data_IF_445977632936
#
_entry.id   IF_445977632936
#
_cell.length_a   1.000
_cell.length_b   1.000
_cell.length_c   1.000
_cell.angle_alpha   90.00
_cell.angle_beta   90.00
_cell.angle_gamma   90.00
#
_symmetry.space_group_name_H-M   'P 1'
#
loop_
_entity.id
_entity.type
_entity.pdbx_description
1 polymer ?
#
# COMPACT_ATOMS: atom_id res chain seq x y z
N UNK A 1 6.62 -13.33 25.79
CA UNK A 1 6.25 -12.44 24.85
C UNK A 1 6.17 -12.83 23.38
N UNK A 2 4.54 -13.30 23.32
CA UNK A 2 4.00 -14.00 21.83
C UNK A 2 4.53 -12.72 20.95
N UNK A 3 5.09 -12.77 20.35
CA UNK A 3 5.26 -11.79 18.59
C UNK A 3 4.23 -12.84 17.72
N UNK A 4 2.94 -11.73 17.75
CA UNK A 4 1.90 -12.21 16.68
C UNK A 4 2.48 -11.94 15.38
N UNK A 5 3.01 -12.52 14.95
CA UNK A 5 3.27 -12.38 13.24
C UNK A 5 2.03 -12.04 12.73
N UNK A 6 2.31 -10.40 12.74
CA UNK A 6 1.79 -9.62 11.34
C UNK A 6 1.39 -10.29 10.20
N UNK A 7 0.37 -10.30 9.66
CA UNK A 7 -0.25 -10.67 8.64
C UNK A 7 0.42 -10.76 7.33
N UNK A 8 2.16 -10.12 7.15
CA UNK A 8 3.17 -9.92 5.78
C UNK A 8 3.78 -11.38 5.28
N UNK A 9 2.89 -11.83 4.77
CA UNK A 9 3.68 -12.87 3.92
C UNK A 9 4.47 -12.27 2.80
N UNK A 10 5.55 -13.19 1.57
CA UNK A 10 6.66 -12.77 1.21
C UNK A 10 5.96 -11.76 0.12
N UNK A 11 4.85 -12.05 -0.09
CA UNK A 11 4.19 -11.34 -1.14
C UNK A 11 4.13 -9.73 -1.01
N UNK A 12 3.22 -9.32 0.55
CA UNK A 12 3.68 -8.26 0.56
C UNK A 12 4.33 -7.44 0.91
N UNK A 13 5.69 -7.67 0.93
CA UNK A 13 7.02 -7.26 1.17
C UNK A 13 7.29 -6.52 0.13
N UNK A 14 7.12 -8.11 -1.14
CA UNK A 14 7.24 -7.91 -2.90
C UNK A 14 6.66 -7.09 -3.60
N UNK A 15 5.37 -6.78 -2.62
CA UNK A 15 4.25 -5.59 -3.41
C UNK A 15 4.77 -3.94 -3.21
N UNK A 16 5.42 -4.21 -1.77
CA UNK A 16 5.46 -3.00 -1.17
C UNK A 16 6.86 -2.25 -1.64
N UNK A 17 8.10 -3.06 -2.37
CA UNK A 17 9.42 -3.17 -2.88
C UNK A 17 8.97 -2.39 -4.31
N UNK A 18 7.55 -2.69 -4.98
CA UNK A 18 7.10 -1.97 -6.24
C UNK A 18 6.60 -0.66 -6.35
N UNK A 19 6.36 -0.23 -5.05
CA UNK A 19 5.33 1.18 -5.42
C UNK A 19 6.77 2.16 -5.34
N UNK A 20 5.93 2.70 -6.29
CA UNK A 20 6.81 4.31 -6.43
C UNK A 20 5.57 5.29 -6.41
N UNK A 21 5.93 6.73 -5.28
CA UNK A 21 5.05 7.80 -5.59
C UNK A 21 6.11 8.76 -5.99
N UNK A 22 4.71 9.25 -7.29
CA UNK A 22 5.32 10.16 -8.22
C UNK A 22 5.37 11.66 -7.66
N UNK A 23 4.81 11.96 -6.37
CA UNK A 23 4.99 12.63 -5.28
C UNK A 23 5.83 12.93 -4.49
N UNK A 24 7.17 13.96 -4.43
CA UNK A 24 8.47 13.33 -3.31
C UNK A 24 7.66 13.70 -1.82
N UNK A 25 6.79 14.27 -1.69
CA UNK A 25 6.20 14.41 -0.39
C UNK A 25 5.46 13.54 0.18
N UNK A 26 5.13 12.61 -0.32
CA UNK A 26 4.32 11.01 0.08
C UNK A 26 5.04 10.07 0.50
N UNK A 27 5.03 9.54 1.95
CA UNK A 27 6.14 8.21 1.90
C UNK A 27 5.43 7.97 3.16
N UNK A 28 4.33 7.75 3.73
CA UNK A 28 4.04 7.53 4.96
C UNK A 28 3.99 6.23 4.96
N UNK A 29 4.49 5.32 5.59
CA UNK A 29 4.92 3.56 5.69
C UNK A 29 3.50 2.88 5.92
N UNK A 30 2.32 3.47 6.67
CA UNK A 30 1.19 2.96 6.70
C UNK A 30 0.38 2.70 5.55
N UNK A 31 0.43 4.07 4.86
CA UNK A 31 -0.30 4.23 3.35
C UNK A 31 0.40 3.13 2.23
N UNK A 32 1.49 3.03 2.19
CA UNK A 32 2.10 2.08 1.33
C UNK A 32 1.86 0.58 1.40
N UNK A 33 2.00 0.24 3.45
CA UNK A 33 1.53 -1.21 3.42
C UNK A 33 0.12 -1.62 3.07
N UNK A 34 -0.92 -0.29 2.96
CA UNK A 34 -2.03 -0.50 2.66
C UNK A 34 -2.16 -1.03 1.37
N UNK A 35 -1.74 0.04 0.36
CA UNK A 35 -1.27 -0.36 -0.79
C UNK A 35 -0.67 -1.67 -1.12
N UNK A 36 0.20 -1.47 -0.67
CA UNK A 36 0.93 -3.22 -0.68
C UNK A 36 0.00 -4.48 -0.38
N UNK A 37 -0.44 -4.57 0.77
CA UNK A 37 -1.93 -5.16 0.86
C UNK A 37 -3.12 -5.14 -0.12
N UNK A 38 -3.53 -4.34 -0.20
CA UNK A 38 -4.97 -4.50 -1.86
C UNK A 38 -3.86 -4.64 -3.02
N UNK A 39 -3.02 -4.38 -3.44
CA UNK A 39 -2.08 -5.12 -4.41
C UNK A 39 -1.99 -6.25 -4.64
N UNK A 40 -1.12 -6.77 -3.38
CA UNK A 40 -1.06 -8.23 -3.10
C UNK A 40 -2.39 -9.50 -2.94
N UNK A 41 -3.18 -8.60 -2.28
CA UNK A 41 -4.60 -9.80 -1.88
C UNK A 41 -5.31 -9.14 -3.16
N UNK A 42 -5.33 -8.53 -4.16
CA UNK A 42 -6.44 -8.19 -5.11
C UNK A 42 -7.30 -7.43 -4.99
N UNK A 43 -7.30 -7.03 -3.50
CA UNK A 43 -8.49 -5.94 -3.04
C UNK A 43 -8.20 -4.61 -4.15
N UNK A 44 -9.50 -3.45 -3.48
CA UNK A 44 -9.46 -2.42 -3.63
C UNK A 44 -9.29 -1.44 -2.32
N UNK A 45 -7.91 -0.35 -2.55
CA UNK A 45 -8.15 0.54 -1.35
C UNK A 45 -8.49 2.34 -1.72
N UNK A 46 -10.32 2.13 -1.00
CA UNK A 46 -10.61 2.84 -1.15
C UNK A 46 -10.69 4.24 0.00
N UNK A 47 -10.32 5.44 -0.67
CA UNK A 47 -9.73 6.48 0.10
C UNK A 47 -10.20 7.71 -0.27
N UNK A 48 -10.31 8.89 0.92
CA UNK A 48 -10.40 9.69 0.36
C UNK A 48 -9.45 11.09 0.55
N UNK A 49 -7.93 10.14 0.69
CA UNK A 49 -7.13 10.76 0.40
C UNK A 49 -6.27 10.65 -0.70
N UNK A 50 -6.48 11.98 -1.33
CA UNK A 50 -6.48 12.24 -3.06
C UNK A 50 -4.46 11.70 -3.04
N UNK A 51 -3.83 12.30 -1.91
CA UNK A 51 -2.35 11.82 -2.03
C UNK A 51 -1.83 10.34 -2.41
N UNK A 52 -2.47 9.37 -2.10
CA UNK A 52 -2.00 8.10 -2.16
C UNK A 52 -2.92 7.88 -3.61
N UNK A 53 -3.55 8.59 -4.24
CA UNK A 53 -3.20 8.62 -5.84
C UNK A 53 -1.75 8.84 -6.93
N UNK A 54 -0.92 9.15 -5.83
CA UNK A 54 0.27 9.80 -6.48
C UNK A 54 1.25 8.14 -6.77
N UNK A 55 0.91 6.68 -6.15
CA UNK A 55 1.18 5.95 -6.30
C UNK A 55 0.89 4.93 -7.68
N UNK A 56 -0.40 5.75 -8.02
CA UNK A 56 -0.41 5.10 -9.85
C UNK A 56 -0.81 3.74 -9.26
N UNK A 57 -1.30 2.97 -8.83
CA UNK A 57 -1.28 2.03 -7.99
C UNK A 57 -3.15 1.32 -8.58
N UNK A 58 -3.14 0.46 -9.74
CA UNK A 58 -4.54 0.26 -9.84
C UNK A 58 -5.91 -0.21 -8.86
N UNK A 59 -5.00 -1.11 -7.64
CA UNK A 59 -5.90 -1.15 -7.02
C UNK A 59 -6.39 0.11 -5.75
N UNK A 60 -5.78 1.34 -6.07
CA UNK A 60 -6.40 2.63 -5.62
C UNK A 60 -7.52 3.25 -5.87
N UNK A 61 -8.67 3.79 -5.64
CA UNK A 61 -9.62 3.82 -5.68
C UNK A 61 -9.73 5.66 -4.88
N UNK A 62 -9.57 6.86 -5.28
CA UNK A 62 -9.54 8.34 -4.56
C UNK A 62 -11.28 8.34 -4.93
N UNK A 63 -11.58 8.65 -4.25
CA UNK A 63 -13.25 9.10 -3.41
C UNK A 63 -13.69 10.33 -3.42
#
# INVERSE_FOLDING_TARGET
MRKRMLLFWDRHVMALETLVCHNQDHNDPFDRTMIARAKADGLKFVTHDYKISFYEEPCVLSV
#
